data_IF_449642575294
#
_entry.id   IF_449642575294
#
_cell.length_a   1.000
_cell.length_b   1.000
_cell.length_c   1.000
_cell.angle_alpha   90.00
_cell.angle_beta   90.00
_cell.angle_gamma   90.00
#
_symmetry.space_group_name_H-M   'P 1'
#
loop_
_entity.id
_entity.type
_entity.pdbx_description
1 polymer ?
#
# COMPACT_ATOMS: atom_id res chain seq x y z
N UNK A 1 -61.75 -32.77 19.27
CA UNK A 1 -60.59 -32.65 19.59
C UNK A 1 -59.49 -32.34 18.50
N UNK A 2 -59.34 -31.31 18.09
CA UNK A 2 -58.51 -30.72 17.02
C UNK A 2 -56.90 -30.33 17.73
N UNK A 3 -56.41 -31.21 17.32
CA UNK A 3 -54.50 -30.72 17.85
C UNK A 3 -53.84 -29.96 17.17
N UNK A 4 -53.75 -28.31 17.00
CA UNK A 4 -53.16 -27.92 16.69
C UNK A 4 -51.41 -27.78 17.38
N UNK A 5 -50.74 -28.39 16.35
CA UNK A 5 -49.22 -28.46 16.51
C UNK A 5 -48.67 -27.33 15.84
N UNK A 6 -48.03 -26.16 16.47
CA UNK A 6 -47.81 -24.60 16.32
C UNK A 6 -46.03 -25.55 16.13
N UNK A 7 -45.61 -25.30 15.03
CA UNK A 7 -44.09 -25.85 14.87
C UNK A 7 -43.48 -24.22 14.85
N UNK A 8 -42.99 -24.34 15.78
CA UNK A 8 -41.42 -22.79 16.11
C UNK A 8 -40.53 -23.05 15.34
N UNK A 9 -40.55 -22.72 14.14
CA UNK A 9 -38.95 -22.38 13.72
C UNK A 9 -38.18 -21.78 14.08
N UNK A 10 -36.87 -22.23 14.61
CA UNK A 10 -35.64 -21.76 15.38
C UNK A 10 -34.99 -21.07 14.06
N UNK A 11 -35.03 -19.46 13.79
CA UNK A 11 -34.20 -19.09 12.65
C UNK A 11 -32.45 -18.90 13.23
N UNK A 12 -31.83 -19.49 13.02
CA UNK A 12 -30.21 -19.40 13.55
C UNK A 12 -29.40 -18.75 12.73
N UNK A 13 -29.29 -17.27 13.51
CA UNK A 13 -28.65 -16.21 12.98
C UNK A 13 -27.13 -16.85 12.76
N UNK A 14 -26.49 -16.90 11.71
CA UNK A 14 -24.96 -17.20 12.05
C UNK A 14 -24.72 -16.12 11.55
N UNK A 15 -23.56 -15.32 12.67
CA UNK A 15 -22.67 -14.15 12.07
C UNK A 15 -21.55 -14.16 10.83
N UNK A 16 -22.34 -13.60 9.96
CA UNK A 16 -21.52 -13.38 8.69
C UNK A 16 -20.25 -12.73 9.06
N UNK A 17 -19.07 -13.38 9.44
CA UNK A 17 -17.62 -12.45 9.43
C UNK A 17 -17.13 -12.25 7.68
N UNK A 18 -17.54 -11.10 7.71
CA UNK A 18 -17.22 -10.73 6.44
C UNK A 18 -15.52 -10.37 6.61
N UNK A 19 -14.76 -11.03 5.81
CA UNK A 19 -13.42 -10.90 5.41
C UNK A 19 -13.33 -9.73 4.67
N UNK A 20 -12.59 -8.89 4.45
CA UNK A 20 -12.25 -8.21 3.33
C UNK A 20 -11.62 -8.69 2.09
N UNK A 21 -12.07 -8.83 1.24
CA UNK A 21 -10.90 -9.70 0.16
C UNK A 21 -9.84 -9.16 -0.24
N UNK A 22 -8.73 -10.10 -0.15
CA UNK A 22 -7.75 -9.12 -0.92
C UNK A 22 -7.84 -8.69 -2.51
N UNK A 23 -7.73 -7.64 -2.87
CA UNK A 23 -7.46 -7.00 -4.21
C UNK A 23 -6.25 -7.82 -4.68
N UNK A 24 -5.18 -7.10 -4.37
CA UNK A 24 -4.01 -7.49 -4.95
C UNK A 24 -2.72 -7.51 -3.64
N UNK A 25 -1.90 -8.30 -4.39
CA UNK A 25 -0.64 -9.05 -3.32
C UNK A 25 0.02 -8.89 -4.42
N UNK A 26 1.04 -8.84 -3.54
CA UNK A 26 2.95 -9.13 -3.95
C UNK A 26 3.83 -8.91 -3.34
N UNK A 27 5.33 -8.89 -3.67
CA UNK A 27 6.55 -8.42 -3.40
C UNK A 27 7.00 -7.08 -3.44
N UNK A 28 7.80 -7.04 -3.01
CA UNK A 28 8.49 -5.45 -2.86
C UNK A 28 10.06 -5.79 -2.40
N UNK A 29 10.70 -4.64 -3.36
CA UNK A 29 12.51 -4.56 -2.67
C UNK A 29 12.50 -2.66 -2.87
N UNK A 30 13.16 -2.57 -1.72
CA UNK A 30 13.29 -1.28 -1.49
C UNK A 30 14.58 -0.58 -1.54
N UNK A 31 15.30 0.35 -2.20
CA UNK A 31 16.48 0.70 -1.92
C UNK A 31 16.39 2.12 -1.60
N UNK A 32 16.90 2.44 -0.67
CA UNK A 32 17.08 3.51 0.24
C UNK A 32 18.46 4.05 0.03
N UNK A 33 18.93 5.37 -1.27
CA UNK A 33 20.03 5.74 -1.18
C UNK A 33 20.22 7.35 -0.50
N UNK A 34 21.13 7.39 0.04
CA UNK A 34 21.57 8.72 1.26
C UNK A 34 22.41 9.21 0.26
N UNK A 35 22.67 10.66 0.11
CA UNK A 35 23.49 11.38 -0.18
C UNK A 35 24.65 11.33 0.62
N UNK A 36 25.75 11.44 -0.06
CA UNK A 36 27.09 10.89 0.55
C UNK A 36 27.35 9.09 0.60
N UNK A 37 26.72 8.49 0.48
CA UNK A 37 27.12 7.04 0.74
C UNK A 37 26.69 6.29 -1.08
N UNK A 38 27.43 5.58 -1.25
CA UNK A 38 27.88 4.65 -2.46
C UNK A 38 27.05 3.54 -2.45
N UNK A 39 27.14 2.97 -0.90
CA UNK A 39 25.27 1.78 -1.36
C UNK A 39 24.21 2.10 -0.97
N UNK A 40 23.00 1.45 -1.27
CA UNK A 40 21.77 1.84 -0.74
C UNK A 40 21.40 1.23 0.38
N UNK A 41 20.73 1.12 1.25
CA UNK A 41 20.14 0.29 2.25
C UNK A 41 18.58 -0.52 1.87
N UNK A 42 19.27 -1.98 1.26
CA UNK A 42 18.38 -2.74 0.62
C UNK A 42 17.35 -3.61 1.84
N UNK A 43 16.31 -2.82 2.08
CA UNK A 43 14.92 -3.95 2.32
C UNK A 43 13.97 -4.96 1.52
N UNK A 44 13.29 -5.81 1.14
CA UNK A 44 12.68 -6.99 1.18
C UNK A 44 11.19 -7.55 1.87
N UNK A 45 10.22 -7.37 1.17
CA UNK A 45 9.17 -7.68 1.93
C UNK A 45 8.03 -8.40 0.62
N UNK A 46 6.77 -8.22 1.45
CA UNK A 46 5.46 -8.52 0.75
C UNK A 46 4.79 -7.31 1.31
N UNK A 47 3.11 -7.39 0.35
CA UNK A 47 2.48 -6.46 0.75
C UNK A 47 0.85 -7.07 -0.03
N UNK A 48 -0.09 -6.76 0.77
CA UNK A 48 -1.54 -7.20 0.66
C UNK A 48 -2.55 -6.18 0.60
N UNK A 49 -2.97 -5.31 -0.22
CA UNK A 49 -3.75 -4.54 -0.61
C UNK A 49 -5.18 -5.35 -0.53
N UNK A 50 -6.34 -4.74 0.28
CA UNK A 50 -7.41 -5.06 0.63
C UNK A 50 -8.35 -3.75 -0.03
N UNK A 51 -9.82 -4.06 0.34
CA UNK A 51 -10.46 -2.74 0.04
C UNK A 51 -10.36 -2.00 0.71
N UNK A 52 -10.55 -2.26 2.34
CA UNK A 52 -10.29 -1.43 3.25
C UNK A 52 -8.94 -1.32 4.19
N UNK A 53 -8.16 -1.73 3.22
CA UNK A 53 -6.50 -1.04 3.91
C UNK A 53 -5.41 -1.83 3.00
N UNK A 54 -4.88 -1.89 3.94
CA UNK A 54 -2.86 -2.46 3.27
C UNK A 54 -2.11 -3.35 4.27
N UNK A 55 -1.28 -4.24 3.90
CA UNK A 55 -0.31 -4.56 5.11
C UNK A 55 1.04 -4.71 4.19
N UNK A 56 1.15 -4.03 4.72
CA UNK A 56 3.31 -4.00 4.01
C UNK A 56 4.23 -4.51 4.94
N UNK A 57 4.75 -6.15 4.87
CA UNK A 57 5.56 -6.86 5.70
C UNK A 57 7.06 -6.53 5.27
N UNK A 58 7.91 -5.98 6.09
CA UNK A 58 9.15 -5.74 5.76
C UNK A 58 9.89 -6.87 6.36
N UNK A 59 10.56 -8.51 5.51
CA UNK A 59 11.04 -9.18 5.78
C UNK A 59 12.86 -9.14 6.07
N UNK A 60 13.45 -8.55 5.35
CA UNK A 60 14.73 -8.17 5.50
C UNK A 60 15.11 -6.64 5.36
N UNK A 61 15.97 -6.39 5.83
CA UNK A 61 17.12 -6.78 7.04
C UNK A 61 16.17 -7.16 8.06
N UNK A 62 15.44 -6.44 8.54
CA UNK A 62 14.95 -6.33 10.33
C UNK A 62 13.41 -6.37 9.99
N UNK A 63 12.69 -6.93 10.45
CA UNK A 63 11.11 -7.68 9.92
C UNK A 63 10.44 -6.51 10.62
N UNK A 64 9.51 -6.02 9.67
CA UNK A 64 8.19 -5.22 10.79
C UNK A 64 7.31 -5.53 9.70
N UNK A 65 6.37 -5.14 10.70
CA UNK A 65 4.59 -4.95 9.58
C UNK A 65 3.72 -4.13 9.93
N UNK A 66 3.66 -3.04 8.90
CA UNK A 66 2.99 -2.06 9.10
C UNK A 66 1.27 -2.15 8.30
N UNK A 67 0.44 -2.03 8.72
CA UNK A 67 -1.14 -2.38 8.74
C UNK A 67 -1.66 -0.84 8.79
N UNK A 68 -2.50 -0.84 7.55
CA UNK A 68 -3.06 0.52 7.19
C UNK A 68 -4.76 0.02 6.98
N UNK A 69 -5.83 0.30 8.05
CA UNK A 69 -6.86 -0.04 8.11
C UNK A 69 -7.88 0.97 8.47
N UNK A 70 -8.30 1.28 7.35
CA UNK A 70 -10.14 2.34 8.25
C UNK A 70 -9.00 4.10 8.20
N UNK A 71 -8.15 3.87 7.35
CA UNK A 71 -7.18 5.55 7.01
C UNK A 71 -6.33 5.67 8.41
N UNK A 72 -6.41 4.28 9.38
CA UNK A 72 -5.22 4.65 10.46
C UNK A 72 -4.18 3.65 10.31
N UNK A 73 -2.74 4.39 10.61
CA UNK A 73 -1.53 3.21 10.33
C UNK A 73 -1.12 2.77 12.10
N UNK A 74 -0.92 0.95 11.61
CA UNK A 74 -0.16 0.46 12.80
C UNK A 74 0.76 0.08 12.43
N UNK A 75 1.86 0.12 13.58
CA UNK A 75 3.39 -1.06 13.83
C UNK A 75 2.63 -2.60 14.36
N UNK A 76 3.22 -3.50 14.16
CA UNK A 76 3.30 -4.39 15.00
C UNK A 76 4.09 -4.74 16.03
N UNK A 77 4.34 -5.18 17.06
CA UNK A 77 5.23 -5.17 18.16
C UNK A 77 5.34 -6.47 18.25
N UNK A 78 6.22 -6.80 19.13
CA UNK A 78 7.21 -8.18 18.64
C UNK A 78 6.08 -9.27 19.37
N UNK A 79 5.23 -8.91 19.75
CA UNK A 79 3.74 -9.54 20.11
C UNK A 79 2.70 -9.63 19.11
N UNK A 80 2.71 -9.52 18.00
CA UNK A 80 2.18 -8.60 17.03
C UNK A 80 0.98 -8.25 17.36
N UNK A 81 0.75 -7.50 18.47
CA UNK A 81 0.01 -6.21 18.91
C UNK A 81 0.04 -4.89 18.02
N UNK A 82 -0.69 -4.56 17.68
CA UNK A 82 -1.13 -3.34 16.53
C UNK A 82 -0.80 -2.17 17.44
N UNK A 83 0.34 -1.36 17.29
CA UNK A 83 0.57 0.21 17.89
C UNK A 83 0.16 1.08 17.36
N UNK A 84 -1.03 2.03 17.08
CA UNK A 84 -0.86 3.13 16.45
C UNK A 84 0.09 4.30 16.39
N UNK A 85 0.20 4.55 14.73
CA UNK A 85 1.15 5.49 14.33
C UNK A 85 0.49 6.63 13.98
N UNK A 86 0.73 8.12 14.87
CA UNK A 86 -0.11 8.59 14.64
C UNK A 86 1.31 9.75 13.17
N UNK A 87 0.53 10.49 12.70
CA UNK A 87 1.15 11.46 11.67
C UNK A 87 1.82 10.89 10.35
N UNK A 88 1.66 9.16 10.30
CA UNK A 88 1.98 8.47 8.90
C UNK A 88 1.30 8.52 8.27
N UNK A 89 0.05 9.06 8.30
CA UNK A 89 -1.85 8.85 7.48
C UNK A 89 -1.22 9.42 6.18
N UNK A 90 -0.75 10.65 5.87
CA UNK A 90 -0.37 11.53 4.90
C UNK A 90 0.71 10.35 3.68
N UNK A 91 1.75 10.18 4.12
CA UNK A 91 2.21 9.05 3.60
C UNK A 91 1.95 7.38 3.07
N UNK A 92 1.33 7.12 3.98
CA UNK A 92 0.28 5.95 3.47
C UNK A 92 -1.07 5.69 2.82
N UNK A 93 -1.17 7.04 2.70
CA UNK A 93 -2.59 7.36 1.69
C UNK A 93 -1.94 7.16 0.81
N UNK A 94 -0.52 8.36 0.17
CA UNK A 94 -0.10 8.11 -0.77
C UNK A 94 0.13 6.75 -1.36
N UNK A 95 0.63 6.02 -0.37
CA UNK A 95 0.95 4.42 -0.99
C UNK A 95 -0.12 3.87 -1.57
N UNK A 96 -1.10 3.77 -1.06
CA UNK A 96 -2.66 2.85 -0.60
C UNK A 96 -3.23 3.80 -2.31
N UNK A 97 -2.65 4.89 -2.72
CA UNK A 97 -3.10 5.28 -3.48
C UNK A 97 -2.23 5.16 -5.04
N UNK A 98 -1.81 5.05 -4.86
CA UNK A 98 -0.48 4.44 -5.86
C UNK A 98 -0.77 2.98 -6.13
N UNK A 99 -0.89 2.10 -5.44
CA UNK A 99 -0.89 0.80 -5.29
C UNK A 99 -2.70 0.38 -6.18
N UNK A 100 -3.42 1.13 -5.76
CA UNK A 100 -4.29 1.05 -5.98
C UNK A 100 -4.84 1.95 -7.76
N UNK A 101 -3.72 2.55 -7.97
CA UNK A 101 -3.77 3.33 -9.36
C UNK A 101 -5.53 4.52 -8.97
N UNK A 102 -5.32 5.00 -7.99
CA UNK A 102 -6.36 5.92 -7.69
C UNK A 102 -6.07 7.34 -7.94
N UNK A 103 -5.93 7.44 -9.39
CA UNK A 103 -5.72 8.75 -10.49
C UNK A 103 -6.47 10.03 -9.45
N UNK A 104 -7.92 9.62 -9.21
CA UNK A 104 -8.31 11.07 -8.07
C UNK A 104 -7.98 11.55 -7.35
N UNK A 105 -7.05 10.41 -6.55
CA UNK A 105 -6.74 10.70 -5.01
C UNK A 105 -5.30 11.38 -5.51
N UNK A 106 -4.78 10.71 -6.42
CA UNK A 106 -3.34 10.67 -6.66
C UNK A 106 -3.35 12.43 -7.71
N UNK A 107 -4.57 13.01 -8.40
CA UNK A 107 -4.62 14.08 -8.89
C UNK A 107 -4.92 15.35 -7.72
N UNK A 108 -5.37 15.13 -6.96
CA UNK A 108 -5.74 15.92 -5.99
C UNK A 108 -4.40 16.72 -4.66
N UNK A 109 -3.48 15.52 -4.65
CA UNK A 109 -2.31 15.59 -4.18
C UNK A 109 -1.12 16.04 -5.04
N UNK A 110 -0.98 15.55 -6.56
CA UNK A 110 -0.21 15.73 -7.41
C UNK A 110 -0.49 16.72 -8.66
N UNK A 111 0.41 17.17 -9.39
CA UNK A 111 0.87 17.58 -10.96
C UNK A 111 1.09 16.37 -11.81
N UNK A 112 0.56 16.06 -12.71
CA UNK A 112 0.74 14.48 -13.35
C UNK A 112 1.34 14.83 -14.44
N UNK A 113 2.61 14.43 -14.93
CA UNK A 113 2.72 14.94 -16.07
C UNK A 113 3.56 13.42 -17.10
N UNK A 114 3.83 13.81 -18.36
CA UNK A 114 4.11 12.42 -18.94
C UNK A 114 6.14 12.46 -18.47
N UNK A 115 6.45 11.47 -18.36
CA UNK A 115 8.10 10.71 -18.35
C UNK A 115 8.67 10.85 -19.71
N UNK A 116 10.22 10.89 -19.63
CA UNK A 116 11.25 10.13 -20.88
C UNK A 116 10.97 8.80 -21.11
N UNK A 117 10.13 7.96 -20.21
CA UNK A 117 10.92 6.69 -20.04
C UNK A 117 9.08 6.04 -20.54
N UNK A 118 8.91 5.54 -21.32
CA UNK A 118 7.34 4.70 -21.60
C UNK A 118 6.83 3.78 -20.40
N UNK A 119 5.84 4.20 -19.96
CA UNK A 119 4.68 3.81 -19.09
C UNK A 119 5.43 3.84 -17.44
N UNK A 120 6.07 5.50 -17.74
CA UNK A 120 6.09 6.17 -16.51
C UNK A 120 6.04 7.24 -16.47
N UNK A 121 4.94 7.95 -15.97
CA UNK A 121 4.69 9.31 -15.24
C UNK A 121 5.53 9.92 -14.25
N UNK A 122 5.89 11.45 -14.14
CA UNK A 122 6.13 12.49 -12.83
C UNK A 122 5.16 13.22 -12.38
N UNK A 123 5.35 12.64 -11.23
CA UNK A 123 4.04 13.70 -10.20
C UNK A 123 4.78 14.76 -9.34
N UNK A 124 4.34 15.31 -9.25
CA UNK A 124 4.84 16.81 -8.30
C UNK A 124 4.00 17.01 -7.12
N UNK A 125 4.84 17.13 -6.36
CA UNK A 125 3.62 18.07 -5.35
C UNK A 125 2.88 18.92 -5.15
N UNK A 126 1.62 19.31 -5.00
CA UNK A 126 1.09 20.30 -5.35
C UNK A 126 0.78 20.81 -3.44
N UNK A 127 0.85 20.30 -2.37
CA UNK A 127 1.07 20.28 -1.51
C UNK A 127 2.04 20.66 -0.59
N UNK A 128 2.33 21.86 0.62
CA UNK A 128 3.49 22.29 0.86
C UNK A 128 4.28 21.57 1.88
N UNK A 129 3.70 20.75 2.65
CA UNK A 129 4.10 19.65 3.22
C UNK A 129 4.92 18.86 2.53
N UNK A 130 4.18 18.43 1.53
CA UNK A 130 4.80 17.34 1.02
C UNK A 130 6.35 18.26 0.10
N UNK A 131 5.88 19.33 -0.53
CA UNK A 131 7.02 19.63 -1.37
C UNK A 131 8.52 19.91 0.15
N UNK A 132 8.15 20.16 1.10
CA UNK A 132 9.48 20.32 1.74
C UNK A 132 10.19 18.95 2.28
N UNK A 133 9.26 17.85 1.67
CA UNK A 133 9.48 16.33 1.77
C UNK A 133 10.52 15.41 1.08
N UNK A 134 9.51 16.21 -0.42
CA UNK A 134 9.83 15.82 -1.52
C UNK A 134 9.65 16.21 -3.19
N UNK A 135 10.83 16.47 -3.68
CA UNK A 135 10.91 17.57 -4.67
C UNK A 135 10.11 16.12 -6.31
N UNK A 136 9.75 14.79 -6.23
CA UNK A 136 8.92 14.63 -7.23
C UNK A 136 9.21 13.27 -6.45
N UNK A 137 7.62 12.36 -7.38
CA UNK A 137 7.74 11.06 -7.41
C UNK A 137 8.00 10.87 -9.14
N UNK A 138 8.19 9.78 -9.44
CA UNK A 138 8.53 8.49 -10.79
C UNK A 138 7.62 7.41 -10.61
N UNK A 139 6.44 7.38 -11.18
CA UNK A 139 5.28 6.05 -11.12
C UNK A 139 5.43 5.42 -12.21
N UNK A 140 6.24 4.30 -11.94
CA UNK A 140 6.09 3.35 -14.05
C UNK A 140 5.01 2.07 -13.53
N UNK A 141 4.09 1.80 -14.66
CA UNK A 141 3.35 0.58 -14.65
C UNK A 141 3.84 -0.91 -15.87
N UNK A 142 3.69 -1.24 -15.39
CA UNK A 142 3.46 -2.81 -16.67
C UNK A 142 2.77 -3.31 -16.58
N UNK A 143 1.90 -3.90 -17.60
CA UNK A 143 0.60 -4.79 -17.40
C UNK A 143 -0.33 -4.33 -16.63
N UNK A 144 -0.48 -3.45 -16.59
CA UNK A 144 -1.68 -2.17 -15.27
C UNK A 144 -1.52 -2.47 -14.10
N UNK A 145 -0.09 -2.46 -13.80
CA UNK A 145 0.43 -2.98 -12.62
C UNK A 145 1.46 -1.75 -12.52
N UNK A 146 1.48 -1.42 -11.06
CA UNK A 146 3.13 -0.72 -10.42
C UNK A 146 4.45 -1.36 -10.47
N UNK A 147 5.17 -0.89 -11.15
CA UNK A 147 6.35 -2.01 -11.33
C UNK A 147 7.56 -0.65 -10.86
N UNK A 148 7.56 0.03 -10.51
CA UNK A 148 8.50 1.03 -9.82
C UNK A 148 7.80 2.32 -9.27
N UNK A 149 8.17 2.74 -7.99
CA UNK A 149 8.21 3.93 -7.57
C UNK A 149 9.25 4.79 -7.06
N UNK A 150 9.63 5.94 -7.66
CA UNK A 150 11.08 5.94 -7.09
C UNK A 150 10.63 7.80 -6.54
N UNK A 151 10.55 7.76 -5.06
CA UNK A 151 10.83 8.99 -4.53
C UNK A 151 11.92 9.71 -4.61
N UNK A 152 12.27 11.03 -4.98
CA UNK A 152 13.15 11.87 -4.61
C UNK A 152 12.68 13.01 -3.38
N UNK A 153 13.59 12.84 -2.74
CA UNK A 153 13.70 13.51 -1.26
C UNK A 153 14.29 14.79 -1.87
N UNK A 154 13.55 16.11 -0.84
CA UNK A 154 14.49 17.42 -1.10
C UNK A 154 15.80 17.72 -0.23
N UNK A 155 16.20 16.97 0.19
CA UNK A 155 17.32 16.95 0.71
C UNK A 155 18.52 16.19 -0.25
N UNK A 156 18.10 15.46 -1.45
CA UNK A 156 19.00 14.79 -2.24
C UNK A 156 19.01 13.39 -2.12
N UNK A 157 18.12 12.94 -0.76
CA UNK A 157 17.81 11.73 -0.97
C UNK A 157 16.92 10.98 -1.89
N UNK A 158 16.86 9.69 -1.86
CA UNK A 158 16.38 9.14 -2.77
C UNK A 158 15.81 7.13 -2.64
N UNK A 159 14.57 6.90 -2.61
CA UNK A 159 13.82 5.68 -2.32
C UNK A 159 13.59 4.86 -3.86
N UNK A 160 13.85 3.62 -4.15
CA UNK A 160 13.32 3.37 -5.59
C UNK A 160 12.53 1.82 -4.93
N UNK A 161 11.51 1.91 -4.99
CA UNK A 161 10.82 0.65 -4.92
C UNK A 161 10.06 -0.12 -6.25
N UNK A 162 10.51 -1.45 -5.97
CA UNK A 162 10.37 -2.37 -6.92
C UNK A 162 8.87 -3.33 -6.63
N UNK A 163 7.89 -3.46 -7.45
CA UNK A 163 7.37 -4.55 -7.01
C UNK A 163 7.35 -5.72 -8.05
N UNK A 164 6.92 -6.84 -7.71
CA UNK A 164 6.54 -7.73 -8.21
C UNK A 164 5.57 -8.74 -7.78
N UNK A 165 4.50 -9.00 -8.89
CA UNK A 165 3.03 -9.73 -8.71
C UNK A 165 3.48 -11.02 -9.27
N UNK A 166 2.34 -12.21 -8.20
CA UNK A 166 2.26 -13.84 -9.19
C UNK A 166 1.38 -13.22 -9.99
N UNK A 167 2.00 -14.12 -11.08
CA UNK A 167 1.37 -14.30 -12.47
C UNK A 167 -0.24 -14.76 -12.27
N UNK A 168 -0.69 -13.84 -13.03
CA UNK A 168 -2.37 -14.11 -12.91
C UNK A 168 -2.81 -15.51 -13.59
N UNK A 169 -2.19 -16.17 -14.05
CA UNK A 169 -2.04 -17.14 -14.71
C UNK A 169 -2.58 -18.84 -14.05
N UNK A 170 -2.45 -18.69 -12.67
CA UNK A 170 -2.79 -20.40 -11.96
C UNK A 170 -4.06 -19.90 -11.26
N UNK A 171 -5.40 -19.34 -11.60
CA UNK A 171 -6.08 -19.53 -11.30
C UNK A 171 -6.95 -20.66 -12.46
N UNK A 172 -6.98 -21.69 -13.02
CA UNK A 172 -7.90 -22.19 -13.00
C UNK A 172 -8.20 -23.29 -12.39
#
# INVERSE_FOLDING_TARGET
MRLSVLLLSVLVFFPVFASSAVTEQGTFSQEKHFKGFSKPFISTGSFELAEDGLTWQVESPVKSTLLIKQGQVYTLDDQDKPQLQKGAEPYVNLLQAILKHDEVALAEQFTMTDHAEPGCQTLLPKDDLLKQLFSQFELCEAAEQVSRVRLQEANGNFTVLRFAYPNKEQKQ
#
